data_IF_181252197201
#
_entry.id   IF_181252197201
#
_cell.length_a   1.000
_cell.length_b   1.000
_cell.length_c   1.000
_cell.angle_alpha   90.00
_cell.angle_beta   90.00
_cell.angle_gamma   90.00
#
_symmetry.space_group_name_H-M   'P 1'
#
loop_
_entity.id
_entity.type
_entity.pdbx_description
1 polymer ?
#
# COMPACT_ATOMS: atom_id res chain seq x y z
N UNK A 1 12.58 -7.51 17.73
CA UNK A 1 13.08 -8.16 16.78
C UNK A 1 14.87 -7.95 16.84
N UNK A 2 15.84 -8.72 16.81
CA UNK A 2 16.84 -8.61 16.70
C UNK A 2 17.76 -7.77 15.56
N UNK A 3 18.02 -6.50 15.50
CA UNK A 3 18.92 -5.43 14.21
C UNK A 3 20.28 -6.24 13.90
N UNK A 4 20.44 -7.36 14.95
CA UNK A 4 21.92 -7.82 13.96
C UNK A 4 21.47 -9.23 12.98
N UNK A 5 20.42 -9.32 12.64
CA UNK A 5 20.09 -10.34 11.59
C UNK A 5 19.92 -9.93 10.17
N UNK A 6 20.10 -8.77 9.93
CA UNK A 6 19.86 -7.81 8.35
C UNK A 6 21.19 -8.47 7.87
N UNK A 7 21.14 -8.83 6.54
CA UNK A 7 22.38 -8.96 5.52
C UNK A 7 23.00 -7.92 5.52
N UNK A 8 23.15 -6.80 5.48
CA UNK A 8 23.55 -5.94 5.31
C UNK A 8 24.47 -5.46 6.34
N UNK A 9 24.21 -5.95 7.79
CA UNK A 9 25.48 -6.23 8.96
C UNK A 9 26.72 -6.83 8.58
N UNK A 10 26.26 -8.14 8.10
CA UNK A 10 27.32 -8.80 7.47
C UNK A 10 27.93 -8.61 6.40
N UNK A 11 27.55 -7.85 5.20
CA UNK A 11 28.01 -6.65 4.43
C UNK A 11 29.26 -5.88 5.18
N UNK A 12 28.66 -5.11 5.41
CA UNK A 12 29.40 -4.08 6.24
C UNK A 12 30.76 -4.68 7.22
N UNK A 13 30.85 -5.75 7.95
CA UNK A 13 31.54 -6.46 8.57
C UNK A 13 32.57 -7.15 7.82
N UNK A 14 31.85 -7.53 6.05
CA UNK A 14 33.07 -8.26 5.61
C UNK A 14 33.87 -7.10 5.08
N UNK A 15 33.01 -6.10 4.37
CA UNK A 15 33.89 -4.78 3.88
C UNK A 15 34.91 -3.76 5.48
N UNK A 16 34.66 -4.12 6.32
CA UNK A 16 35.77 -3.60 7.47
C UNK A 16 36.92 -2.94 7.49
N UNK A 17 37.97 -4.26 6.63
CA UNK A 17 38.93 -4.57 6.26
C UNK A 17 39.12 -3.74 4.60
N UNK A 18 38.54 -3.48 4.10
CA UNK A 18 38.48 -3.49 2.63
C UNK A 18 38.81 -1.74 2.57
N UNK A 19 39.19 -1.10 1.22
CA UNK A 19 39.06 0.19 0.73
C UNK A 19 38.10 1.49 1.05
N UNK A 20 38.41 2.52 1.73
CA UNK A 20 37.64 4.03 2.78
C UNK A 20 36.28 3.67 1.07
N UNK A 21 36.55 3.74 0.33
CA UNK A 21 35.62 4.20 -1.08
C UNK A 21 34.36 2.82 -1.30
N UNK A 22 34.77 2.01 -1.15
CA UNK A 22 33.69 0.23 -1.04
C UNK A 22 33.56 1.10 0.47
N UNK A 23 33.41 1.11 1.78
CA UNK A 23 32.87 0.93 2.75
C UNK A 23 32.27 1.98 2.68
N UNK A 24 32.37 3.30 2.03
CA UNK A 24 31.89 4.43 2.12
C UNK A 24 30.16 4.04 1.02
N UNK A 25 30.57 3.17 -0.23
CA UNK A 25 29.49 3.05 -1.12
C UNK A 25 28.62 2.51 -0.40
N UNK A 26 28.92 1.28 0.56
CA UNK A 26 27.86 0.20 1.17
C UNK A 26 27.60 0.98 2.68
N UNK A 27 27.74 1.77 3.34
CA UNK A 27 27.17 2.58 4.46
C UNK A 27 25.74 3.36 3.50
N UNK A 28 26.34 3.97 2.45
CA UNK A 28 25.20 5.14 1.79
C UNK A 28 24.34 3.83 0.99
N UNK A 29 24.09 2.56 0.84
CA UNK A 29 23.40 1.66 0.38
C UNK A 29 22.78 0.91 1.37
N UNK A 30 23.34 0.70 2.90
CA UNK A 30 22.72 -0.34 3.80
C UNK A 30 22.31 1.28 4.93
N UNK A 31 22.36 2.37 5.26
CA UNK A 31 22.04 2.98 5.88
C UNK A 31 20.59 2.96 5.98
N UNK A 32 19.65 3.20 5.10
CA UNK A 32 18.76 3.30 5.17
C UNK A 32 17.96 1.64 5.82
N UNK A 33 18.69 0.53 5.28
CA UNK A 33 18.31 -0.41 5.42
C UNK A 33 18.37 -1.17 6.96
N UNK A 34 19.34 -0.42 7.69
CA UNK A 34 19.22 -0.64 9.30
C UNK A 34 18.79 0.16 9.82
N UNK A 35 18.57 2.14 9.62
CA UNK A 35 17.38 2.71 10.07
C UNK A 35 16.62 3.19 9.29
N UNK A 36 15.48 2.54 8.95
CA UNK A 36 14.32 2.48 7.91
C UNK A 36 14.08 4.24 8.28
N UNK A 37 13.69 4.64 9.37
CA UNK A 37 12.84 5.30 10.15
C UNK A 37 12.96 6.72 9.42
N UNK A 38 13.47 7.33 9.77
CA UNK A 38 13.77 8.55 9.59
C UNK A 38 13.48 8.95 7.64
N UNK A 39 14.11 7.61 6.46
CA UNK A 39 14.10 8.26 5.30
C UNK A 39 12.87 7.64 4.99
N UNK A 40 11.84 6.27 5.36
CA UNK A 40 10.54 6.49 5.25
C UNK A 40 9.63 7.73 5.39
N UNK A 41 10.06 8.60 7.18
CA UNK A 41 9.04 9.31 7.38
C UNK A 41 9.36 10.99 6.29
N UNK A 42 10.68 10.59 6.13
CA UNK A 42 11.14 12.31 5.11
C UNK A 42 10.30 11.45 3.83
N UNK A 43 10.10 10.75 3.11
CA UNK A 43 9.15 10.11 1.99
C UNK A 43 7.99 10.38 2.06
N UNK A 44 7.14 10.04 3.09
CA UNK A 44 5.77 9.74 3.72
C UNK A 44 5.76 11.22 3.55
N UNK A 45 6.53 12.15 4.84
CA UNK A 45 5.80 14.12 4.36
C UNK A 45 6.27 14.42 3.11
N UNK A 46 7.13 14.06 2.07
CA UNK A 46 7.10 14.44 0.30
C UNK A 46 5.50 13.89 0.29
N UNK A 47 5.53 12.64 -0.02
CA UNK A 47 3.83 12.52 -0.71
C UNK A 47 3.03 13.18 0.32
N UNK A 48 2.57 13.35 1.69
CA UNK A 48 1.94 14.32 2.04
C UNK A 48 1.78 15.38 1.44
N UNK A 49 2.54 16.46 1.29
CA UNK A 49 2.58 17.60 0.88
C UNK A 49 2.13 17.53 -0.93
N UNK A 50 2.37 16.64 -1.43
CA UNK A 50 1.91 16.51 -2.72
C UNK A 50 0.35 16.03 -2.81
N UNK A 51 -0.21 14.79 -2.09
CA UNK A 51 -1.37 14.64 -1.82
C UNK A 51 -2.14 15.44 -1.70
N UNK A 52 -1.83 16.90 -1.24
CA UNK A 52 -2.77 18.37 -0.16
C UNK A 52 -3.04 18.74 -1.85
N UNK A 53 -2.26 18.80 -3.00
CA UNK A 53 -3.03 19.31 -4.53
C UNK A 53 -4.20 18.62 -4.64
N UNK A 54 -3.77 17.17 -4.54
CA UNK A 54 -5.06 16.06 -5.01
C UNK A 54 -6.20 16.16 -4.46
N UNK A 55 -7.48 16.14 -6.00
CA UNK A 55 -8.89 16.08 -5.10
C UNK A 55 -9.13 14.98 -5.18
N UNK A 56 -8.87 14.22 -5.41
CA UNK A 56 -8.76 11.90 -5.26
C UNK A 56 -8.81 11.63 -3.61
N UNK A 57 -7.62 12.64 -3.67
CA UNK A 57 -6.66 11.91 -2.44
C UNK A 57 -7.47 12.76 -1.12
N UNK A 58 -7.40 13.75 -1.38
CA UNK A 58 -8.29 14.90 -0.80
C UNK A 58 -9.48 14.06 0.01
N UNK A 59 -10.20 13.52 -1.13
CA UNK A 59 -11.46 12.67 -0.63
C UNK A 59 -11.30 11.42 0.04
N UNK A 60 -10.48 10.49 -0.12
CA UNK A 60 -9.78 9.41 0.06
C UNK A 60 -9.50 9.40 1.61
N UNK A 61 -8.90 10.56 2.03
CA UNK A 61 -8.39 11.14 3.30
C UNK A 61 -9.35 11.14 4.17
N UNK A 62 -10.83 11.53 3.82
CA UNK A 62 -11.91 11.60 4.41
C UNK A 62 -12.42 10.21 4.68
N UNK A 63 -12.24 9.20 4.22
CA UNK A 63 -12.56 7.52 4.52
C UNK A 63 -11.72 6.79 6.18
N UNK A 64 -12.48 6.74 6.90
CA UNK A 64 -11.86 6.13 8.04
C UNK A 64 -10.97 4.90 7.70
N UNK A 65 -9.94 4.87 8.27
CA UNK A 65 -9.09 3.78 7.69
C UNK A 65 -8.09 3.48 7.02
N UNK A 66 -8.00 4.58 5.89
CA UNK A 66 -7.25 4.93 5.32
C UNK A 66 -6.45 5.87 5.09
N UNK A 67 -5.01 5.74 5.18
CA UNK A 67 -4.14 6.28 5.85
C UNK A 67 -3.51 6.95 4.31
N UNK A 68 -2.38 7.78 4.86
CA UNK A 68 -1.64 9.03 3.62
C UNK A 68 -1.07 7.76 2.63
N UNK A 69 -0.32 6.99 2.76
CA UNK A 69 0.17 6.11 1.91
C UNK A 69 -0.79 5.06 0.79
N UNK A 70 -1.78 4.49 1.69
CA UNK A 70 -3.25 3.93 1.08
C UNK A 70 -3.44 5.03 -0.26
N UNK A 71 -4.05 6.32 0.61
CA UNK A 71 -4.95 7.01 -0.38
C UNK A 71 -4.12 7.31 -1.69
N UNK A 72 -2.66 8.14 -1.51
CA UNK A 72 -2.10 8.07 -2.31
C UNK A 72 -2.02 7.20 -3.61
N UNK A 73 -1.38 5.56 -2.97
CA UNK A 73 -1.61 4.32 -3.87
C UNK A 73 -2.88 4.34 -4.71
N UNK A 74 -3.65 4.59 -3.92
CA UNK A 74 -5.39 5.14 -4.77
C UNK A 74 -5.11 5.56 -5.98
N UNK A 75 -4.96 6.87 -5.75
CA UNK A 75 -5.13 8.19 -6.45
C UNK A 75 -4.02 7.48 -7.67
N UNK A 76 -3.45 7.27 -7.61
CA UNK A 76 -1.78 6.93 -8.60
C UNK A 76 -2.27 5.55 -9.07
N UNK A 77 -2.93 4.88 -8.90
CA UNK A 77 -3.45 3.60 -9.49
C UNK A 77 -4.80 3.34 -9.78
N UNK A 78 -5.86 3.99 -9.41
CA UNK A 78 -6.66 4.04 -9.20
C UNK A 78 -7.25 4.52 -11.24
N UNK A 79 -7.76 4.12 -12.03
CA UNK A 79 -8.57 5.07 -13.19
C UNK A 79 -9.14 5.63 -12.81
N UNK A 80 -9.74 6.90 -13.53
CA UNK A 80 -10.73 7.95 -13.48
C UNK A 80 -12.38 7.11 -13.40
N UNK A 81 -12.52 7.01 -12.15
CA UNK A 81 -13.66 6.80 -11.31
C UNK A 81 -14.58 7.10 -12.10
N UNK A 82 -14.93 7.95 -12.72
CA UNK A 82 -16.06 8.87 -13.37
C UNK A 82 -16.02 7.69 -14.76
N UNK A 83 -15.36 6.91 -15.24
CA UNK A 83 -15.39 6.53 -16.62
C UNK A 83 -15.78 5.01 -16.24
N UNK A 84 -16.21 5.03 -15.18
CA UNK A 84 -17.29 3.77 -14.80
C UNK A 84 -18.77 4.14 -14.59
N UNK A 85 -19.63 3.09 -15.21
CA UNK A 85 -21.15 3.32 -15.15
C UNK A 85 -21.60 3.21 -13.73
N UNK A 86 -20.98 2.30 -13.06
CA UNK A 86 -21.44 2.18 -11.46
C UNK A 86 -20.63 1.95 -10.68
N UNK A 87 -21.04 2.04 -8.90
CA UNK A 87 -19.63 1.12 -8.34
C UNK A 87 -19.69 -0.26 -8.39
N UNK A 88 -20.65 -0.67 -8.83
CA UNK A 88 -20.41 -2.24 -8.84
C UNK A 88 -19.80 -2.79 -10.04
N UNK A 89 -19.50 -1.75 -11.23
CA UNK A 89 -18.65 -2.12 -12.34
C UNK A 89 -17.22 -1.55 -11.52
N UNK A 90 -17.20 -0.55 -10.71
CA UNK A 90 -15.69 -0.39 -10.34
C UNK A 90 -15.01 -1.44 -9.67
N UNK A 91 -15.81 -2.14 -8.24
CA UNK A 91 -15.98 -3.11 -7.67
C UNK A 91 -15.48 -4.11 -8.43
N UNK A 92 -16.10 -4.29 -9.33
CA UNK A 92 -16.20 -5.50 -10.40
C UNK A 92 -14.70 -5.27 -11.04
N UNK A 93 -14.23 -4.38 -11.50
CA UNK A 93 -12.67 -4.13 -12.07
C UNK A 93 -11.84 -4.35 -11.13
N UNK A 94 -12.04 -3.91 -9.58
CA UNK A 94 -11.01 -4.25 -8.50
C UNK A 94 -11.15 -6.23 -8.13
N UNK A 95 -12.14 -6.62 -9.15
CA UNK A 95 -12.42 -7.94 -8.41
C UNK A 95 -12.21 -7.99 -7.07
N UNK A 96 -13.55 -7.18 -6.84
CA UNK A 96 -14.12 -7.21 -5.04
C UNK A 96 -15.33 -8.20 -5.48
N UNK A 97 -16.00 -8.66 -6.72
CA UNK A 97 -17.29 -9.63 -6.53
C UNK A 97 -16.82 -10.63 -7.29
N UNK A 98 -18.06 -11.94 -6.85
CA UNK A 98 -17.91 -12.95 -7.51
C UNK A 98 -17.36 -13.05 -8.92
N UNK A 99 -16.82 -13.67 -9.61
CA UNK A 99 -16.87 -13.82 -11.19
C UNK A 99 -18.49 -14.61 -11.78
N UNK A 100 -19.32 -13.89 -12.27
CA UNK A 100 -20.19 -14.62 -13.32
C UNK A 100 -20.47 -15.96 -14.09
N UNK A 101 -20.61 -17.36 -14.02
CA UNK A 101 -20.46 -17.98 -15.07
C UNK A 101 -21.83 -18.16 -15.37
N UNK A 102 -21.90 -17.59 -16.23
CA UNK A 102 -23.75 -17.65 -16.98
C UNK A 102 -23.33 -18.93 -18.32
N UNK A 103 -23.92 -20.21 -17.45
CA UNK A 103 -24.22 -21.78 -18.77
C UNK A 103 -25.83 -21.29 -18.78
N UNK A 104 -26.02 -22.09 -19.86
CA UNK A 104 -27.33 -21.68 -20.86
C UNK A 104 -28.70 -21.95 -20.21
N UNK A 105 -28.49 -22.50 -18.82
CA UNK A 105 -29.89 -22.41 -18.15
C UNK A 105 -29.65 -21.90 -16.40
N UNK A 106 -28.34 -21.80 -16.43
CA UNK A 106 -28.55 -21.13 -14.90
C UNK A 106 -27.29 -20.15 -14.67
N UNK A 107 -27.24 -18.93 -13.98
CA UNK A 107 -26.31 -18.15 -13.59
C UNK A 107 -26.03 -18.83 -12.27
N UNK A 108 -24.42 -18.85 -12.26
CA UNK A 108 -23.56 -19.48 -10.91
C UNK A 108 -22.52 -18.19 -10.62
N UNK A 109 -22.80 -17.84 -9.72
CA UNK A 109 -21.87 -16.93 -9.04
C UNK A 109 -20.36 -18.08 -8.29
N UNK A 110 -19.46 -17.77 -9.15
CA UNK A 110 -17.86 -18.31 -8.53
C UNK A 110 -17.25 -17.93 -7.84
N UNK A 111 -15.89 -18.24 -7.81
CA UNK A 111 -14.71 -18.18 -6.82
C UNK A 111 -14.68 -16.41 -7.28
N UNK A 112 -14.23 -15.75 -6.13
CA UNK A 112 -13.55 -14.82 -6.34
C UNK A 112 -12.21 -14.63 -7.48
N UNK A 113 -12.30 -13.68 -8.63
CA UNK A 113 -11.26 -13.75 -9.20
C UNK A 113 -9.43 -13.28 -8.52
N UNK A 114 -8.49 -13.69 -9.00
CA UNK A 114 -7.70 -13.33 -8.24
C UNK A 114 -6.66 -12.39 -9.44
N UNK A 115 -7.33 -11.87 -10.93
CA UNK A 115 -6.85 -11.05 -11.45
C UNK A 115 -7.63 -10.05 -11.34
N UNK A 116 -6.45 -8.88 -11.04
CA UNK A 116 -6.96 -7.76 -10.39
C UNK A 116 -6.25 -7.26 -9.72
N UNK A 117 -5.82 -5.75 -9.34
CA UNK A 117 -4.71 -4.82 -8.84
C UNK A 117 -5.10 -5.91 -7.14
N UNK A 118 -3.30 -6.34 -6.93
CA UNK A 118 -3.43 -7.05 -5.90
C UNK A 118 -3.26 -5.94 -4.90
N UNK A 119 -2.45 -5.03 -5.25
CA UNK A 119 -1.98 -3.90 -3.90
C UNK A 119 -3.03 -3.19 -3.71
N UNK A 120 -4.22 -3.21 -4.53
CA UNK A 120 -5.09 -1.79 -3.99
C UNK A 120 -6.17 -3.13 -3.47
N UNK A 121 -6.70 -4.02 -3.56
CA UNK A 121 -7.37 -4.99 -2.81
C UNK A 121 -7.05 -5.02 -1.49
N UNK A 122 -5.46 -5.45 -1.15
CA UNK A 122 -5.01 -5.47 0.04
C UNK A 122 -4.77 -3.96 0.92
N UNK A 123 -4.61 -2.78 0.40
CA UNK A 123 -4.68 -1.70 0.98
C UNK A 123 -6.69 -1.41 1.14
N UNK A 124 -7.23 -1.73 0.31
CA UNK A 124 -9.03 -1.80 0.40
C UNK A 124 -9.10 -2.74 2.18
N UNK A 125 -8.25 -3.77 2.07
CA UNK A 125 -8.31 -5.09 2.84
C UNK A 125 -8.14 -4.48 4.61
N UNK A 126 -7.06 -3.85 3.98
CA UNK A 126 -5.95 -3.37 5.64
C UNK A 126 -6.71 -2.19 5.97
N UNK A 127 -7.26 -1.47 5.24
CA UNK A 127 -8.31 0.15 5.45
C UNK A 127 -9.14 -0.64 6.69
N UNK A 128 -10.23 -1.54 5.56
CA UNK A 128 -11.53 -1.96 6.00
C UNK A 128 -11.38 -2.76 7.73
N UNK A 129 -9.90 -3.13 7.66
CA UNK A 129 -9.44 -4.06 8.95
C UNK A 129 -9.13 -2.98 9.68
N UNK A 130 -8.26 -1.80 9.47
CA UNK A 130 -7.41 -1.27 10.43
C UNK A 130 -8.85 -0.25 11.53
N UNK A 131 -10.26 -0.79 11.11
CA UNK A 131 -11.32 -0.75 11.83
C UNK A 131 -11.00 -1.64 13.33
N UNK A 132 -10.97 -0.83 14.75
CA UNK A 132 -12.15 -0.27 15.65
C UNK A 132 -11.90 0.34 16.61
N UNK A 133 -12.13 1.79 16.09
CA UNK A 133 -12.07 2.61 17.55
C UNK A 133 -13.06 3.75 17.36
N UNK A 134 -14.38 4.05 17.60
CA UNK A 134 -15.26 5.48 17.87
C UNK A 134 -16.32 4.78 18.25
N UNK A 135 -17.16 3.20 18.77
CA UNK A 135 -18.46 3.00 18.99
C UNK A 135 -18.78 2.20 19.79
N UNK A 136 -18.01 2.18 20.86
CA UNK A 136 -18.19 1.58 21.53
C UNK A 136 -17.81 2.37 23.37
N UNK A 137 -17.64 3.47 23.75
CA UNK A 137 -17.70 4.14 24.76
C UNK A 137 -18.69 5.87 24.99
N UNK A 138 -20.10 5.51 25.10
CA UNK A 138 -20.42 5.98 25.69
C UNK A 138 -22.03 5.53 26.04
N UNK A 139 -22.01 4.76 27.30
CA UNK A 139 -23.11 4.20 28.14
C UNK A 139 -22.85 4.15 29.14
#
# INVERSE_FOLDING_TARGET
MTRDRLPCNRLLEAARDGPEEARLALDLLTGPLRDPEEPIEAETDRITEEQKADPLDRRLATIPGLGTITTSAFAATSPDVAAFRSTHDYAAWLRLTPWAISLDRNERLGRMSKAGNRSLRRLLYLGAMMKPMSRQWTE
#
